data_IF_937272029122
#
_entry.id   IF_937272029122
#
_cell.length_a   1.000
_cell.length_b   1.000
_cell.length_c   1.000
_cell.angle_alpha   90.00
_cell.angle_beta   90.00
_cell.angle_gamma   90.00
#
_symmetry.space_group_name_H-M   'P 1'
#
loop_
_entity.id
_entity.type
_entity.pdbx_description
1 polymer ?
#
# COMPACT_ATOMS: atom_id res chain seq x y z
N UNK A 1 -29.95 2.12 -37.72
CA UNK A 1 -29.70 0.76 -37.61
C UNK A 1 -29.58 0.24 -35.83
N UNK A 2 -29.94 -0.68 -35.69
CA UNK A 2 -30.41 -0.48 -33.91
C UNK A 2 -29.09 -1.13 -33.47
N UNK A 3 -28.40 -0.84 -32.73
CA UNK A 3 -26.97 -0.65 -31.89
C UNK A 3 -26.96 -2.09 -30.97
N UNK A 4 -26.52 -3.20 -31.61
CA UNK A 4 -27.07 -4.42 -30.48
C UNK A 4 -25.68 -4.02 -29.29
N UNK A 5 -26.70 -4.29 -28.37
CA UNK A 5 -25.78 -3.83 -27.10
C UNK A 5 -25.59 -5.28 -26.32
N UNK A 6 -24.14 -5.84 -26.43
CA UNK A 6 -23.52 -7.23 -25.79
C UNK A 6 -24.09 -7.03 -23.85
N UNK A 7 -24.57 -8.11 -23.76
CA UNK A 7 -25.35 -8.74 -22.76
C UNK A 7 -24.14 -9.24 -21.37
N UNK A 8 -23.26 -9.36 -22.11
CA UNK A 8 -21.86 -9.26 -21.00
C UNK A 8 -20.58 -8.54 -21.58
N UNK A 9 -20.12 -8.55 -20.20
CA UNK A 9 -18.70 -7.38 -20.46
C UNK A 9 -17.75 -8.14 -21.01
N UNK A 10 -17.48 -9.32 -21.02
CA UNK A 10 -16.23 -9.95 -21.37
C UNK A 10 -15.99 -9.82 -22.50
N UNK A 11 -14.75 -9.39 -23.17
CA UNK A 11 -13.72 -8.93 -24.56
C UNK A 11 -12.52 -9.97 -24.71
N UNK A 12 -12.17 -10.21 -25.62
CA UNK A 12 -11.17 -10.56 -25.73
C UNK A 12 -9.73 -10.20 -25.24
N UNK A 13 -10.04 -8.67 -24.99
CA UNK A 13 -8.85 -7.81 -24.41
C UNK A 13 -9.33 -8.22 -22.35
N UNK A 14 -10.16 -8.67 -22.33
CA UNK A 14 -10.21 -8.91 -20.48
C UNK A 14 -9.41 -9.81 -20.50
N UNK A 15 -8.87 -11.37 -20.87
CA UNK A 15 -8.23 -11.80 -20.22
C UNK A 15 -6.70 -11.32 -20.48
N UNK A 16 -5.78 -10.15 -21.28
CA UNK A 16 -5.28 -9.62 -21.42
C UNK A 16 -5.06 -8.59 -19.76
N UNK A 17 -6.25 -7.94 -19.55
CA UNK A 17 -6.14 -7.20 -18.70
C UNK A 17 -6.22 -7.24 -17.30
N UNK A 18 -5.95 -8.38 -16.63
CA UNK A 18 -6.23 -9.28 -15.54
C UNK A 18 -5.53 -8.57 -14.58
N UNK A 19 -5.69 -8.16 -13.76
CA UNK A 19 -4.36 -7.95 -12.63
C UNK A 19 -4.62 -9.48 -11.64
N UNK A 20 -3.57 -10.15 -11.94
CA UNK A 20 -2.84 -11.73 -11.27
C UNK A 20 -2.16 -11.56 -9.84
N UNK A 21 -2.47 -12.87 -9.26
CA UNK A 21 -2.04 -13.06 -7.75
C UNK A 21 -1.65 -11.87 -6.51
N UNK A 22 -1.57 -11.90 -5.64
CA UNK A 22 -1.40 -11.58 -4.38
C UNK A 22 -0.44 -10.40 -4.48
N UNK A 23 0.43 -10.38 -6.00
CA UNK A 23 0.98 -9.00 -6.08
C UNK A 23 2.33 -9.40 -4.75
N UNK A 24 3.44 -8.66 -5.31
CA UNK A 24 4.86 -8.57 -3.69
C UNK A 24 5.07 -7.60 -3.36
N UNK A 25 5.33 -6.77 -2.30
CA UNK A 25 5.56 -6.27 -1.49
C UNK A 25 6.44 -5.57 -1.57
N UNK A 26 7.17 -3.98 -1.89
CA UNK A 26 8.54 -3.51 -1.57
C UNK A 26 8.81 -2.27 -0.95
N UNK A 27 9.66 -2.01 0.30
CA UNK A 27 9.87 -1.12 0.66
C UNK A 27 10.78 -0.27 -0.09
N UNK A 28 10.80 0.99 -0.11
CA UNK A 28 11.76 1.78 -0.73
C UNK A 28 12.16 1.56 -1.94
N UNK A 29 10.98 0.86 -2.94
CA UNK A 29 10.88 1.08 -4.70
C UNK A 29 11.17 1.37 -5.49
N UNK A 30 12.81 0.93 -6.16
CA UNK A 30 13.56 1.93 -7.28
C UNK A 30 14.44 2.65 -6.17
N UNK A 31 14.68 2.56 -5.25
CA UNK A 31 15.78 3.30 -3.98
C UNK A 31 17.15 2.40 -3.75
N UNK A 32 18.07 2.85 -3.49
CA UNK A 32 19.07 2.42 -3.11
C UNK A 32 19.24 1.23 -1.98
N UNK A 33 18.16 1.47 -0.94
CA UNK A 33 18.11 0.76 -0.32
C UNK A 33 16.42 -0.41 0.27
N UNK A 34 16.06 -0.67 -1.26
CA UNK A 34 14.81 -1.45 -1.55
C UNK A 34 14.93 -2.96 -1.19
N UNK A 35 14.17 -3.20 -0.25
CA UNK A 35 13.56 -4.55 -0.04
C UNK A 35 12.68 -5.06 -0.28
N UNK A 36 12.28 -5.94 -0.61
CA UNK A 36 11.55 -7.00 -0.48
C UNK A 36 10.53 -7.28 1.23
N UNK A 37 9.64 -7.04 1.15
CA UNK A 37 8.95 -7.08 2.84
C UNK A 37 8.92 -8.85 3.40
N UNK A 38 8.73 -9.48 2.16
CA UNK A 38 8.54 -11.09 2.50
C UNK A 38 7.09 -11.66 1.98
N UNK A 39 6.73 -12.95 2.52
CA UNK A 39 5.59 -13.73 1.74
C UNK A 39 4.35 -12.93 2.25
N UNK A 40 2.79 -13.23 1.36
CA UNK A 40 2.19 -12.13 2.19
C UNK A 40 1.21 -13.57 1.76
N UNK A 41 0.18 -13.75 2.40
CA UNK A 41 -1.11 -14.52 2.33
C UNK A 41 -2.48 -14.47 2.57
N UNK A 42 -3.56 -14.40 1.85
CA UNK A 42 -4.81 -13.77 2.00
C UNK A 42 -5.24 -12.38 1.00
N UNK A 43 -3.82 -12.06 0.35
CA UNK A 43 -4.00 -10.75 -0.31
C UNK A 43 -3.80 -9.47 0.06
N UNK A 44 -3.52 -8.44 -0.49
CA UNK A 44 -3.11 -7.18 -0.39
C UNK A 44 -4.28 -6.37 -0.90
N UNK A 45 -4.77 -5.19 0.15
CA UNK A 45 -5.53 -4.28 -0.26
C UNK A 45 -5.46 -3.01 -0.40
N UNK A 46 -5.45 -2.02 -1.80
CA UNK A 46 -5.07 -0.65 -1.94
C UNK A 46 -6.61 -0.26 -1.60
N UNK A 47 -6.62 0.69 -0.74
CA UNK A 47 -8.23 1.62 -0.52
C UNK A 47 -7.20 2.81 -0.83
N UNK A 48 -8.35 3.99 -1.76
CA UNK A 48 -8.45 5.05 -2.04
C UNK A 48 -9.72 5.87 -0.95
N UNK A 49 -9.55 6.44 -0.06
CA UNK A 49 -10.66 7.46 0.18
C UNK A 49 -10.64 8.81 -0.28
N UNK A 50 -11.25 9.11 -0.98
CA UNK A 50 -11.52 10.65 -1.13
C UNK A 50 -13.32 11.04 -0.62
N UNK A 51 -13.07 12.50 0.02
CA UNK A 51 -14.00 13.45 0.42
C UNK A 51 -14.55 14.18 -0.56
N UNK A 52 -15.44 13.87 -1.01
CA UNK A 52 -15.93 15.39 -1.97
C UNK A 52 -17.31 16.16 -2.29
N UNK A 53 -16.43 17.71 -1.77
CA UNK A 53 -17.58 18.71 -1.47
C UNK A 53 -18.17 18.79 -2.90
N UNK A 54 -19.48 19.05 -2.68
CA UNK A 54 -20.17 19.54 -3.78
C UNK A 54 -20.63 21.25 -3.33
N UNK A 55 -20.16 21.82 -4.28
CA UNK A 55 -20.69 23.37 -4.41
C UNK A 55 -22.35 23.21 -4.96
N UNK A 56 -23.19 23.96 -3.86
CA UNK A 56 -24.27 23.90 -4.39
C UNK A 56 -24.99 25.61 -4.94
N UNK A 57 -25.37 25.37 -6.05
CA UNK A 57 -25.34 26.77 -6.91
C UNK A 57 -27.30 26.18 -7.10
N UNK A 58 -27.67 28.12 -6.75
CA UNK A 58 -28.79 27.97 -6.93
C UNK A 58 -29.61 28.12 -7.84
N UNK A 59 -30.95 27.18 -7.78
CA UNK A 59 -31.40 26.86 -8.94
C UNK A 59 -31.26 25.91 -9.84
N UNK A 60 -30.06 24.93 -9.78
CA UNK A 60 -29.91 23.91 -9.15
C UNK A 60 -30.65 22.19 -9.12
N UNK A 61 -31.63 21.97 -9.68
CA UNK A 61 -32.77 20.47 -9.56
C UNK A 61 -31.59 19.14 -9.14
N UNK A 62 -30.53 19.29 -8.78
CA UNK A 62 -29.65 18.24 -8.43
C UNK A 62 -28.12 18.37 -8.70
N UNK A 63 -27.24 17.22 -8.85
CA UNK A 63 -25.69 17.22 -9.10
C UNK A 63 -25.74 18.16 -10.60
N UNK A 64 -24.53 19.12 -10.14
CA UNK A 64 -24.43 20.10 -11.92
C UNK A 64 -22.96 19.50 -11.96
N UNK A 65 -22.67 19.22 -12.99
CA UNK A 65 -21.49 18.61 -14.11
C UNK A 65 -20.32 19.90 -13.13
N UNK A 66 -19.27 19.39 -12.59
CA UNK A 66 -18.36 20.39 -12.82
C UNK A 66 -18.29 20.67 -10.94
N UNK A 67 -19.14 20.79 -10.53
CA UNK A 67 -19.57 21.49 -9.15
C UNK A 67 -18.98 21.00 -7.85
N UNK A 68 -18.06 19.62 -8.23
CA UNK A 68 -17.26 18.97 -7.34
C UNK A 68 -15.90 18.73 -6.82
N UNK A 69 -16.02 18.93 -5.99
CA UNK A 69 -14.31 19.50 -5.48
C UNK A 69 -13.53 18.43 -4.63
N UNK A 70 -12.77 17.56 -4.74
CA UNK A 70 -11.85 17.09 -3.75
C UNK A 70 -11.51 17.81 -2.56
N UNK A 71 -11.75 17.43 -1.43
CA UNK A 71 -11.40 17.83 0.00
C UNK A 71 -10.25 17.36 0.97
N UNK A 72 -10.30 15.79 0.55
CA UNK A 72 -9.68 14.90 1.43
C UNK A 72 -9.28 13.57 0.37
N UNK A 73 -8.12 13.26 0.55
CA UNK A 73 -7.67 11.97 -0.50
C UNK A 73 -6.59 11.30 0.55
N UNK A 74 -6.76 10.30 1.31
CA UNK A 74 -5.89 9.67 2.06
C UNK A 74 -5.86 7.92 0.77
N UNK A 75 -4.38 7.37 1.15
CA UNK A 75 -4.41 5.88 0.47
C UNK A 75 -3.59 5.52 1.46
N UNK A 76 -4.30 4.37 1.34
CA UNK A 76 -4.26 3.08 2.49
C UNK A 76 -3.54 1.98 1.75
N UNK A 77 -2.58 0.69 2.29
CA UNK A 77 -2.21 -0.03 1.58
C UNK A 77 -2.43 -0.87 2.81
N UNK A 78 -2.79 -2.19 2.71
CA UNK A 78 -3.24 -3.17 3.98
C UNK A 78 -2.55 -4.44 3.66
N UNK A 79 -1.32 -4.88 4.40
CA UNK A 79 -0.79 -6.23 3.78
C UNK A 79 -1.11 -7.02 4.67
N UNK A 80 -0.89 -8.51 4.59
CA UNK A 80 -1.21 -9.54 5.20
C UNK A 80 0.55 -10.33 5.07
N UNK A 81 1.12 -10.02 6.29
CA UNK A 81 2.25 -11.09 6.07
C UNK A 81 2.75 -11.65 6.89
N UNK A 82 3.19 -13.05 6.55
CA UNK A 82 3.64 -14.42 7.20
C UNK A 82 4.96 -13.94 7.90
N UNK A 83 5.99 -13.07 7.12
CA UNK A 83 7.15 -13.05 7.19
C UNK A 83 7.24 -11.80 8.90
N UNK A 84 8.11 -12.33 9.58
CA UNK A 84 7.81 -11.32 11.08
C UNK A 84 9.67 -11.22 11.18
N UNK A 85 10.03 -10.11 10.56
CA UNK A 85 11.20 -10.14 10.34
C UNK A 85 11.55 -8.93 11.62
N UNK A 86 12.81 -8.51 12.36
CA UNK A 86 12.88 -7.58 13.56
C UNK A 86 12.42 -6.11 12.54
N UNK A 87 12.92 -5.84 10.95
CA UNK A 87 12.93 -4.32 10.49
C UNK A 87 11.39 -5.09 9.93
N UNK A 88 10.41 -5.79 10.04
CA UNK A 88 8.85 -5.82 9.11
C UNK A 88 8.41 -5.69 10.94
N UNK A 89 8.47 -5.94 11.70
CA UNK A 89 8.32 -5.40 13.34
C UNK A 89 7.98 -3.85 13.04
N UNK A 90 9.55 -3.45 13.11
CA UNK A 90 9.66 -1.79 13.18
C UNK A 90 8.84 -1.03 11.85
N UNK A 91 8.29 -1.99 11.15
CA UNK A 91 7.75 -1.14 10.00
C UNK A 91 6.47 -1.09 10.45
N UNK A 92 5.66 -1.92 11.01
CA UNK A 92 4.66 -2.49 11.50
C UNK A 92 3.98 -1.36 13.13
N UNK A 93 4.91 -0.91 13.59
CA UNK A 93 5.29 -0.16 14.87
C UNK A 93 5.58 1.72 14.35
N UNK A 94 4.61 2.16 14.45
CA UNK A 94 4.77 3.75 13.65
C UNK A 94 5.97 4.98 14.10
N UNK A 95 6.41 4.07 15.38
CA UNK A 95 7.94 5.02 15.75
C UNK A 95 8.77 3.82 16.61
N UNK A 96 9.17 3.01 15.98
CA UNK A 96 10.13 2.27 16.59
C UNK A 96 11.41 2.26 16.47
N UNK A 97 12.39 1.86 17.42
CA UNK A 97 13.89 1.53 17.15
C UNK A 97 14.34 0.43 17.60
N UNK A 98 15.03 -0.13 16.84
CA UNK A 98 15.98 -1.46 16.77
C UNK A 98 17.45 -1.52 17.08
N UNK A 99 17.48 -2.09 18.23
CA UNK A 99 19.04 -2.37 18.53
C UNK A 99 18.97 -3.23 18.92
N UNK A 100 20.76 -4.17 18.97
CA UNK A 100 21.42 -5.48 18.96
C UNK A 100 20.83 -5.94 20.37
N UNK A 101 20.71 -7.21 20.80
CA UNK A 101 20.62 -7.99 21.67
C UNK A 101 21.77 -8.76 21.88
N UNK A 102 22.26 -8.29 22.75
CA UNK A 102 23.66 -8.84 23.25
C UNK A 102 23.34 -9.95 24.03
N UNK A 103 23.94 -10.89 24.55
CA UNK A 103 24.33 -11.64 25.38
C UNK A 103 24.65 -11.33 27.06
N UNK A 104 24.72 -12.24 27.77
CA UNK A 104 24.71 -11.93 29.29
C UNK A 104 26.51 -11.12 29.48
N UNK A 105 27.78 -11.79 28.61
CA UNK A 105 28.99 -11.07 29.15
C UNK A 105 28.98 -9.83 27.46
N UNK A 106 27.79 -9.57 27.06
CA UNK A 106 28.32 -8.58 26.15
C UNK A 106 28.66 -8.55 24.76
N UNK A 107 29.40 -9.77 24.74
CA UNK A 107 30.51 -10.03 23.34
C UNK A 107 29.89 -10.40 22.35
N UNK A 108 28.57 -10.56 22.16
CA UNK A 108 28.00 -11.99 21.03
C UNK A 108 27.03 -11.24 21.06
N UNK A 109 26.03 -10.61 19.73
CA UNK A 109 24.86 -10.66 19.16
C UNK A 109 24.19 -11.88 18.84
N UNK A 110 22.79 -11.58 19.84
CA UNK A 110 21.84 -12.73 20.31
C UNK A 110 20.94 -12.75 19.86
N UNK A 111 20.32 -11.10 18.72
CA UNK A 111 19.02 -10.77 18.53
C UNK A 111 18.72 -9.70 18.08
N UNK A 112 17.59 -8.82 18.27
CA UNK A 112 17.01 -7.21 18.04
C UNK A 112 15.88 -7.09 19.44
N UNK A 113 16.52 -6.31 19.42
CA UNK A 113 15.49 -5.29 20.29
C UNK A 113 14.85 -4.25 19.58
N UNK A 114 12.94 -4.65 19.80
CA UNK A 114 12.58 -3.50 18.93
C UNK A 114 11.79 -2.58 20.50
N UNK A 115 11.89 -1.26 20.29
CA UNK A 115 11.51 -0.34 21.38
C UNK A 115 10.69 0.94 20.77
N UNK A 116 9.26 0.88 21.09
CA UNK A 116 8.38 1.88 20.66
C UNK A 116 9.15 3.13 21.00
N UNK A 117 8.84 3.97 20.66
CA UNK A 117 9.12 5.26 21.05
C UNK A 117 7.94 6.58 20.85
N UNK A 118 7.54 7.91 22.21
CA UNK A 118 6.15 7.97 22.06
C UNK A 118 6.88 9.20 21.01
N UNK A 119 7.25 9.19 20.05
CA UNK A 119 7.71 10.29 19.47
C UNK A 119 8.06 10.27 18.09
N UNK A 120 6.89 10.34 17.05
CA UNK A 120 7.47 10.23 15.52
C UNK A 120 8.70 11.23 14.74
N UNK A 121 9.29 10.40 14.27
CA UNK A 121 10.61 11.51 13.42
C UNK A 121 9.73 10.91 11.92
N UNK A 122 10.87 11.91 11.22
CA UNK A 122 10.69 12.45 9.72
C UNK A 122 11.84 10.82 9.38
N UNK A 123 12.51 10.62 9.91
CA UNK A 123 13.26 8.90 9.61
C UNK A 123 12.34 8.05 9.55
N UNK A 124 10.88 7.94 10.65
CA UNK A 124 10.41 6.71 10.88
C UNK A 124 9.12 6.57 9.27
N UNK A 125 9.31 7.60 8.36
CA UNK A 125 8.56 7.30 7.60
C UNK A 125 9.22 6.85 6.69
N UNK A 126 8.71 5.83 5.90
CA UNK A 126 9.24 4.73 4.42
C UNK A 126 9.39 5.96 3.42
N UNK A 127 10.43 5.72 2.51
CA UNK A 127 10.12 6.69 1.44
C UNK A 127 8.77 6.73 0.24
N UNK A 128 8.77 4.91 0.54
CA UNK A 128 7.43 4.67 -0.76
C UNK A 128 7.69 3.40 -0.47
N UNK A 129 6.39 2.72 -0.44
CA UNK A 129 5.66 1.28 -0.69
C UNK A 129 5.40 1.09 -1.99
N UNK A 130 5.63 -0.63 -2.40
CA UNK A 130 5.03 -0.82 -3.75
C UNK A 130 4.49 -2.07 -3.89
N UNK A 131 3.40 -2.16 -4.18
CA UNK A 131 2.39 -3.76 -4.88
C UNK A 131 2.67 -3.56 -6.32
N UNK A 132 3.49 -4.58 -6.19
CA UNK A 132 4.00 -4.97 -7.61
C UNK A 132 3.47 -6.36 -7.90
N UNK A 133 2.18 -6.22 -8.87
CA UNK A 133 1.16 -7.04 -9.62
C UNK A 133 1.38 -7.53 -11.01
N UNK A 134 1.01 -8.63 -11.46
CA UNK A 134 1.49 -9.24 -12.48
C UNK A 134 0.04 -8.79 -13.09
N UNK A 135 0.57 -8.27 -14.84
CA UNK A 135 -0.91 -8.07 -15.50
C UNK A 135 -0.41 -9.36 -16.64
N UNK A 136 -1.46 -9.90 -16.65
CA UNK A 136 -2.14 -11.08 -17.63
C UNK A 136 -1.69 -9.60 -19.22
N UNK A 137 -1.09 -10.68 -20.06
CA UNK A 137 -0.52 -10.23 -21.35
C UNK A 137 -0.19 -9.30 -21.44
N UNK A 138 1.19 -9.00 -20.38
CA UNK A 138 2.24 -8.53 -20.59
C UNK A 138 3.59 -9.08 -19.89
N UNK A 139 4.63 -8.50 -20.28
CA UNK A 139 5.70 -9.04 -18.63
C UNK A 139 6.02 -8.00 -18.18
N UNK A 140 5.51 -6.35 -18.14
CA UNK A 140 5.46 -5.42 -17.60
C UNK A 140 4.51 -5.52 -15.95
N UNK A 141 5.29 -5.25 -14.80
CA UNK A 141 3.87 -5.37 -13.70
C UNK A 141 3.06 -4.20 -13.55
N UNK A 142 1.81 -4.42 -12.71
CA UNK A 142 1.40 -3.17 -12.43
C UNK A 142 2.21 -2.79 -11.46
N UNK A 143 2.27 -1.99 -10.78
CA UNK A 143 3.05 -1.18 -9.93
C UNK A 143 1.99 0.00 -9.38
N UNK A 144 1.71 0.03 -8.35
CA UNK A 144 1.05 0.50 -7.06
C UNK A 144 1.75 1.28 -5.97
N UNK A 145 2.13 2.50 -5.79
CA UNK A 145 3.25 3.02 -5.03
C UNK A 145 2.88 4.02 -4.00
N UNK A 146 2.58 3.74 -2.68
CA UNK A 146 2.63 5.03 -1.79
C UNK A 146 3.83 5.79 -1.39
N UNK A 147 3.31 7.62 -1.02
CA UNK A 147 4.86 7.97 -0.54
C UNK A 147 5.01 7.97 0.86
N UNK A 148 6.01 8.37 1.17
CA UNK A 148 6.17 8.85 2.82
C UNK A 148 5.00 8.19 3.67
N UNK A 149 5.30 6.78 3.57
CA UNK A 149 4.90 5.58 4.18
C UNK A 149 4.62 5.41 5.69
N UNK A 150 3.69 5.81 6.47
CA UNK A 150 3.72 5.00 7.83
C UNK A 150 2.73 3.72 8.42
N UNK A 151 2.97 3.38 9.19
CA UNK A 151 2.01 2.30 9.95
C UNK A 151 0.58 2.85 10.49
N UNK A 152 -0.25 2.84 10.36
CA UNK A 152 -1.45 3.26 11.17
C UNK A 152 -1.22 2.37 12.64
N UNK A 153 -1.49 2.78 13.63
CA UNK A 153 -1.35 2.61 15.10
C UNK A 153 -2.12 1.01 16.11
N UNK A 154 -2.45 0.64 14.92
CA UNK A 154 -2.79 -1.20 15.38
C UNK A 154 -2.16 -2.49 14.66
N UNK A 155 -1.67 -2.86 15.44
CA UNK A 155 -0.14 -4.12 15.20
C UNK A 155 -1.27 -5.30 16.29
N UNK A 156 -1.97 -5.95 15.53
CA UNK A 156 -2.22 -7.42 15.93
C UNK A 156 -1.80 -8.34 15.60
N UNK A 157 -1.97 -9.33 16.21
CA UNK A 157 -0.87 -10.50 15.84
C UNK A 157 -1.81 -11.47 16.80
N UNK A 158 -2.61 -12.15 15.59
CA UNK A 158 -3.22 -13.76 16.31
C UNK A 158 -2.59 -15.04 15.78
N UNK A 159 -2.28 -15.57 16.71
CA UNK A 159 -1.78 -16.76 17.04
C UNK A 159 -2.60 -18.00 17.28
N UNK A 160 -3.16 -18.89 16.23
CA UNK A 160 -4.18 -20.48 16.63
C UNK A 160 -3.16 -21.21 16.25
N UNK A 161 -3.44 -22.30 16.72
CA UNK A 161 -3.12 -23.76 16.69
C UNK A 161 -3.11 -24.78 15.40
N UNK A 162 -1.89 -24.77 14.48
CA UNK A 162 -2.32 -24.69 13.11
C UNK A 162 -2.58 -23.94 12.31
N UNK A 163 -2.24 -22.87 12.33
CA UNK A 163 -2.11 -21.67 11.71
C UNK A 163 -1.07 -21.09 11.98
N UNK A 164 -0.91 -19.84 10.62
CA UNK A 164 0.77 -19.14 10.44
C UNK A 164 -0.29 -17.99 11.13
N UNK A 165 0.74 -17.20 11.72
CA UNK A 165 0.44 -15.76 12.35
C UNK A 165 0.54 -14.63 11.01
N UNK A 166 -0.59 -14.34 10.62
CA UNK A 166 -0.57 -13.11 9.67
C UNK A 166 -1.12 -12.04 10.35
N UNK A 167 -0.46 -11.38 11.09
CA UNK A 167 -0.65 -9.89 11.19
C UNK A 167 -0.98 -9.15 9.55
N UNK A 168 -1.94 -8.26 9.83
CA UNK A 168 -2.51 -7.34 9.34
C UNK A 168 -1.58 -5.71 9.57
N UNK A 169 -1.60 -5.11 8.45
CA UNK A 169 -0.71 -3.79 8.73
C UNK A 169 -1.20 -3.10 7.91
N UNK A 170 -1.55 -1.84 8.31
CA UNK A 170 -2.38 -0.74 7.28
C UNK A 170 -1.50 0.36 7.29
N UNK A 171 -0.93 0.88 6.25
CA UNK A 171 0.50 1.42 5.76
C UNK A 171 -0.04 2.63 5.06
N UNK A 172 -0.04 3.86 5.57
CA UNK A 172 -1.07 5.03 5.17
C UNK A 172 0.32 6.17 4.26
N UNK A 173 -0.19 6.31 3.21
CA UNK A 173 0.37 7.43 2.91
C UNK A 173 0.84 8.85 2.86
N UNK A 174 1.76 9.22 3.09
CA UNK A 174 1.27 11.25 3.58
C UNK A 174 2.18 11.69 2.75
N UNK A 175 0.84 13.19 2.60
CA UNK A 175 1.65 14.18 1.53
C UNK A 175 2.80 14.81 2.07
N UNK A 176 3.47 15.56 1.04
CA UNK A 176 5.34 16.09 1.49
C UNK A 176 4.78 17.85 1.45
N UNK A 177 5.11 18.21 2.92
CA UNK A 177 4.53 19.23 3.14
C UNK A 177 5.33 20.09 1.82
N UNK A 178 6.06 20.17 0.89
CA UNK A 178 6.71 20.66 -0.16
C UNK A 178 5.47 20.72 -1.17
N UNK A 179 4.57 19.66 -1.43
CA UNK A 179 3.81 19.42 -2.33
C UNK A 179 2.32 19.22 -1.70
N UNK A 180 1.83 19.36 -0.90
CA UNK A 180 0.78 19.50 -0.38
C UNK A 180 -0.39 19.01 -1.54
N UNK A 181 -0.46 19.33 -2.82
CA UNK A 181 -1.45 19.85 -3.59
C UNK A 181 -1.24 18.13 -4.84
N UNK A 182 -0.20 17.33 -4.39
CA UNK A 182 0.20 16.08 -5.21
C UNK A 182 -0.18 15.04 -3.99
N UNK A 183 -1.40 13.98 -4.81
CA UNK A 183 -1.71 13.17 -3.72
C UNK A 183 -0.45 11.79 -3.62
N UNK A 184 -0.26 11.13 -2.30
CA UNK A 184 0.98 10.70 -1.94
C UNK A 184 0.82 8.89 -2.55
N UNK A 185 0.28 8.98 -4.16
CA UNK A 185 0.56 7.46 -4.33
C UNK A 185 0.55 7.74 -6.11
N UNK A 186 1.10 6.88 -6.47
CA UNK A 186 0.81 6.62 -7.97
C UNK A 186 0.40 5.35 -8.20
N UNK A 187 0.06 4.52 -9.47
CA UNK A 187 -0.58 4.02 -10.07
C UNK A 187 0.51 3.93 -11.55
N UNK A 188 1.51 2.94 -11.61
CA UNK A 188 2.43 1.97 -13.04
C UNK A 188 1.15 1.33 -13.91
N UNK A 189 0.59 1.19 -14.97
CA UNK A 189 -0.21 0.61 -15.33
C UNK A 189 0.94 -0.20 -17.00
N UNK A 190 1.13 -0.99 -17.06
CA UNK A 190 2.08 -1.04 -18.52
C UNK A 190 1.09 -1.14 -19.41
N UNK A 191 1.78 -0.64 -20.70
CA UNK A 191 1.29 -0.84 -21.83
C UNK A 191 0.74 -2.30 -22.04
N UNK A 192 -0.51 -2.45 -22.32
CA UNK A 192 -0.94 -3.95 -23.12
C UNK A 192 -1.11 -4.31 -24.04
N UNK A 193 -0.62 -5.38 -25.15
CA UNK A 193 0.03 -4.97 -26.85
C UNK A 193 -1.25 -5.83 -27.05
N UNK A 194 -2.15 -4.74 -27.56
CA UNK A 194 -3.59 -5.22 -28.08
C UNK A 194 -4.05 -5.84 -29.41
N UNK A 195 -2.39 -6.69 -29.66
CA UNK A 195 -2.54 -7.33 -30.77
C UNK A 195 -3.55 -8.68 -30.99
#
# INVERSE_FOLDING_TARGET
MATTHQTHGITRQTIKNMLLDAGAVYVNYGETDERLIGATSGGNTFTVEREIKIIEIDGARGKVKGARRITEENAVLTINLLEMSAENFKLMLTAADVSDWLDTDGSTVIGKVIKPRGQILDSDYVKNIALVATVSGTDQPCVIILKNVLADDELEIELEDKEEGKPEVALSAHYDPEKVTEPPYEIRYPAVSTT
#
